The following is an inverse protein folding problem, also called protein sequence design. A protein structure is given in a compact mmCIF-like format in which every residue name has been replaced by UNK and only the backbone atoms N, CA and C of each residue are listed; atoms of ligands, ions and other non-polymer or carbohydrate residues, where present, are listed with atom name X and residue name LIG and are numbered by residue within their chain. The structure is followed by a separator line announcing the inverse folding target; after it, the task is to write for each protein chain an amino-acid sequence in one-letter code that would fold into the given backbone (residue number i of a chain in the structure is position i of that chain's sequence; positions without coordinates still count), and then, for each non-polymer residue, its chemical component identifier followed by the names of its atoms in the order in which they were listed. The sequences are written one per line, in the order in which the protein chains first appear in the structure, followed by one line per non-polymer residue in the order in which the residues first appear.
data_IF_960774835911
#
_entry.id   IF_960774835911
#
_cell.length_a   1.000
_cell.length_b   1.000
_cell.length_c   1.000
_cell.angle_alpha   90.00
_cell.angle_beta   90.00
_cell.angle_gamma   90.00
#
_symmetry.space_group_name_H-M   'P 1'
#
loop_
_entity.id
_entity.type
_entity.pdbx_description
1 polymer ?
#
# COMPACT_ATOMS: atom_id res chain seq x y z
N UNK A 1 11.14 47.00 -7.62
CA UNK A 1 10.52 45.75 -8.53
C UNK A 1 11.50 44.92 -8.29
N UNK A 2 12.68 44.33 -8.71
CA UNK A 2 13.51 43.44 -8.59
C UNK A 2 13.79 42.74 -7.61
N UNK A 3 13.00 42.27 -6.63
CA UNK A 3 12.87 41.56 -5.19
C UNK A 3 13.56 40.13 -5.73
N UNK A 4 13.18 39.43 -6.74
CA UNK A 4 13.62 37.96 -6.65
C UNK A 4 14.78 38.09 -7.33
N UNK A 5 15.83 39.05 -7.81
CA UNK A 5 16.89 38.89 -8.31
C UNK A 5 18.04 39.19 -7.04
N UNK A 6 17.52 40.22 -6.50
CA UNK A 6 17.71 40.19 -4.99
C UNK A 6 17.55 39.28 -4.18
N UNK A 7 16.72 38.30 -4.18
CA UNK A 7 16.57 36.86 -3.21
C UNK A 7 17.54 35.99 -3.84
N UNK A 8 18.19 36.27 -5.29
CA UNK A 8 18.48 34.79 -5.87
C UNK A 8 20.11 34.97 -5.45
N UNK A 9 20.02 34.52 -4.25
CA UNK A 9 22.21 33.91 -3.85
C UNK A 9 22.66 32.79 -4.73
N UNK A 10 22.35 32.82 -5.94
CA UNK A 10 23.04 32.12 -7.54
C UNK A 10 23.49 32.64 -8.58
N UNK A 11 22.53 34.09 -8.18
CA UNK A 11 22.96 35.21 -9.73
C UNK A 11 22.30 34.31 -10.85
N UNK A 12 21.44 33.39 -10.66
CA UNK A 12 20.22 33.01 -12.02
C UNK A 12 19.63 33.46 -12.33
N UNK A 13 18.64 35.18 -11.72
CA UNK A 13 17.86 35.81 -12.27
C UNK A 13 18.27 37.23 -12.62
N UNK A 14 18.21 37.74 -13.89
CA UNK A 14 18.52 38.94 -14.54
C UNK A 14 16.92 39.98 -15.54
N UNK A 15 17.07 40.71 -15.15
CA UNK A 15 16.45 41.05 -16.33
C UNK A 15 16.56 41.98 -17.57
N UNK A 16 15.69 41.66 -18.32
CA UNK A 16 15.64 42.62 -19.81
C UNK A 16 15.74 43.76 -20.28
N UNK A 17 15.81 44.81 -20.82
CA UNK A 17 15.43 45.77 -21.47
C UNK A 17 14.24 46.31 -21.45
N UNK A 18 12.84 45.32 -20.97
CA UNK A 18 11.76 45.62 -21.14
C UNK A 18 10.95 45.12 -19.76
N UNK A 19 12.25 45.02 -18.65
CA UNK A 19 12.02 44.69 -17.47
C UNK A 19 11.15 43.46 -17.34
N UNK A 20 11.51 42.16 -18.28
CA UNK A 20 11.07 41.04 -17.79
C UNK A 20 11.98 40.22 -17.47
N UNK A 21 11.92 39.61 -16.54
CA UNK A 21 12.62 38.32 -15.67
C UNK A 21 12.66 37.20 -16.35
N UNK A 22 14.54 37.12 -16.61
CA UNK A 22 15.15 35.80 -16.96
C UNK A 22 15.65 35.25 -15.82
N UNK A 23 15.28 33.35 -15.80
CA UNK A 23 16.01 32.83 -15.07
C UNK A 23 16.85 32.11 -15.84
N UNK A 24 18.07 31.93 -15.31
CA UNK A 24 19.34 30.85 -15.94
C UNK A 24 19.13 29.61 -15.57
N UNK A 25 18.98 28.55 -15.85
CA UNK A 25 18.33 27.30 -15.59
C UNK A 25 19.86 26.47 -15.12
N UNK A 26 21.05 27.15 -15.71
CA UNK A 26 22.51 26.13 -15.39
C UNK A 26 22.62 27.14 -13.72
N UNK A 27 22.18 28.21 -13.76
CA UNK A 27 22.85 28.67 -12.16
C UNK A 27 21.60 28.28 -10.88
N UNK A 28 20.18 28.35 -12.00
CA UNK A 28 19.22 27.95 -10.77
C UNK A 28 19.52 26.40 -9.73
N UNK A 29 19.07 26.59 -8.55
CA UNK A 29 19.18 25.33 -7.92
C UNK A 29 17.83 25.35 -7.40
N UNK A 30 16.76 25.94 -8.05
CA UNK A 30 15.42 25.73 -7.52
C UNK A 30 14.83 25.94 -6.54
N UNK A 31 15.56 26.71 -5.49
CA UNK A 31 15.74 27.00 -3.84
C UNK A 31 14.10 27.54 -3.67
N UNK A 32 13.26 27.96 -4.84
CA UNK A 32 12.18 28.70 -4.31
C UNK A 32 12.00 30.09 -3.70
N UNK A 33 13.55 30.90 -3.52
CA UNK A 33 13.56 32.27 -2.74
C UNK A 33 13.01 33.45 -3.27
N UNK A 34 13.01 33.27 -5.00
CA UNK A 34 12.36 34.19 -5.61
C UNK A 34 10.83 33.98 -5.59
N UNK A 35 10.33 32.96 -5.68
CA UNK A 35 8.76 32.86 -5.76
C UNK A 35 8.21 33.25 -3.95
N UNK A 36 9.19 33.14 -3.11
CA UNK A 36 8.24 33.84 -2.02
C UNK A 36 8.11 35.27 -1.58
N UNK A 37 9.42 36.05 -2.51
CA UNK A 37 9.29 36.92 -2.33
C UNK A 37 8.92 37.92 -3.30
N UNK A 38 8.13 37.16 -3.97
CA UNK A 38 7.39 37.76 -5.73
C UNK A 38 6.35 38.28 -5.21
N UNK A 39 5.45 39.50 -5.22
CA UNK A 39 4.41 40.23 -4.64
C UNK A 39 3.32 39.95 -6.03
N UNK A 40 3.58 39.74 -7.02
CA UNK A 40 2.94 39.42 -8.22
C UNK A 40 2.81 37.94 -8.90
N UNK A 41 3.27 36.97 -7.43
CA UNK A 41 3.21 35.68 -8.22
C UNK A 41 3.84 35.40 -9.58
N UNK A 42 4.38 35.53 -9.81
CA UNK A 42 4.88 36.17 -11.44
C UNK A 42 5.51 34.87 -11.66
N UNK A 43 6.78 34.47 -10.58
CA UNK A 43 7.43 33.10 -10.65
C UNK A 43 6.88 32.14 -10.02
N UNK A 44 7.20 30.82 -10.86
CA UNK A 44 6.12 29.89 -10.30
C UNK A 44 7.07 28.68 -10.64
N UNK A 45 7.48 27.70 -9.46
CA UNK A 45 8.37 26.13 -10.21
C UNK A 45 7.09 25.08 -10.57
N UNK A 46 6.84 25.14 -11.74
CA UNK A 46 6.18 23.87 -12.12
C UNK A 46 7.34 22.35 -12.03
N UNK A 47 7.11 21.95 -10.84
CA UNK A 47 7.17 20.64 -11.00
C UNK A 47 6.34 19.59 -11.23
N UNK A 48 7.01 18.33 -12.21
CA UNK A 48 6.08 17.66 -12.50
C UNK A 48 5.61 16.83 -11.51
N UNK A 49 3.96 16.37 -11.95
CA UNK A 49 2.96 15.86 -10.89
C UNK A 49 3.76 14.80 -10.37
N UNK A 50 4.92 13.44 -11.10
CA UNK A 50 4.84 12.68 -10.77
C UNK A 50 6.67 12.95 -9.72
N UNK A 51 7.50 14.04 -9.53
CA UNK A 51 8.11 14.73 -8.71
C UNK A 51 7.43 15.43 -7.75
N UNK A 52 6.52 16.18 -7.45
CA UNK A 52 5.69 16.84 -6.35
C UNK A 52 5.10 15.47 -5.69
N UNK A 53 4.78 13.97 -6.23
CA UNK A 53 4.29 13.53 -5.24
C UNK A 53 5.07 12.48 -5.12
N UNK A 54 6.56 12.17 -5.29
CA UNK A 54 7.83 11.70 -4.56
C UNK A 54 8.11 12.27 -3.62
N UNK A 55 7.87 12.28 -2.21
CA UNK A 55 7.44 12.53 -0.99
C UNK A 55 9.48 11.86 -0.80
N UNK A 56 9.81 11.05 -0.95
CA UNK A 56 11.50 10.72 -0.86
C UNK A 56 12.14 10.92 -1.50
N UNK A 57 11.84 11.72 -2.87
CA UNK A 57 12.66 12.32 -3.77
C UNK A 57 12.94 11.73 -4.79
N UNK A 58 13.20 10.65 -4.72
CA UNK A 58 13.36 9.56 -5.80
C UNK A 58 12.90 9.58 -7.23
N UNK A 59 12.25 10.94 -7.67
CA UNK A 59 12.33 11.30 -8.84
C UNK A 59 12.73 12.15 -9.42
N UNK A 60 13.75 12.21 -10.25
CA UNK A 60 14.29 13.65 -11.10
C UNK A 60 14.10 13.82 -12.48
N UNK A 61 13.96 15.14 -13.37
CA UNK A 61 14.66 15.20 -14.34
C UNK A 61 15.93 14.99 -15.29
N UNK A 62 16.04 13.83 -16.32
CA UNK A 62 17.60 14.25 -16.89
C UNK A 62 17.73 15.19 -17.79
N UNK A 63 18.53 15.47 -18.43
CA UNK A 63 19.31 16.30 -19.42
C UNK A 63 18.06 16.70 -20.52
N UNK A 64 17.36 15.89 -21.23
CA UNK A 64 16.49 16.02 -21.85
C UNK A 64 14.82 15.96 -21.28
N UNK A 65 14.86 16.27 -20.10
CA UNK A 65 14.16 16.66 -19.52
C UNK A 65 12.47 15.19 -19.21
N UNK A 66 13.66 14.08 -19.42
CA UNK A 66 12.19 12.77 -19.31
C UNK A 66 12.55 12.91 -17.41
N UNK A 67 11.43 12.17 -17.30
CA UNK A 67 11.86 11.66 -15.60
C UNK A 67 12.42 10.36 -15.38
N UNK A 68 13.35 10.50 -14.64
CA UNK A 68 13.79 9.09 -14.03
C UNK A 68 13.82 8.76 -12.51
N UNK A 69 13.75 7.71 -12.08
CA UNK A 69 13.74 7.38 -11.07
C UNK A 69 14.70 6.89 -10.55
N UNK A 70 15.55 7.16 -9.31
CA UNK A 70 16.31 6.31 -8.39
C UNK A 70 16.10 5.50 -7.33
N UNK A 71 16.29 4.37 -8.18
CA UNK A 71 15.84 2.77 -7.56
C UNK A 71 16.53 2.77 -6.05
N UNK A 72 17.32 3.28 -6.05
CA UNK A 72 18.33 3.25 -4.94
C UNK A 72 17.07 3.86 -3.22
N UNK A 73 16.63 4.74 -3.98
CA UNK A 73 15.47 5.91 -2.98
C UNK A 73 14.19 5.20 -3.30
N UNK A 74 13.78 4.79 -4.57
CA UNK A 74 12.27 4.41 -4.55
C UNK A 74 12.28 3.35 -3.79
N UNK A 75 10.47 3.69 -3.13
CA UNK A 75 9.96 2.68 -2.22
C UNK A 75 8.65 1.61 -3.07
N UNK A 76 8.89 2.21 -4.57
CA UNK A 76 7.66 1.54 -4.65
C UNK A 76 6.18 1.37 -4.81
N UNK A 77 6.01 2.73 -3.77
CA UNK A 77 5.24 2.70 -3.23
C UNK A 77 3.73 3.14 -4.37
N UNK A 78 3.89 3.63 -5.75
CA UNK A 78 3.11 4.05 -6.44
C UNK A 78 2.72 5.55 -6.79
N UNK A 79 2.81 6.51 -5.79
CA UNK A 79 2.82 7.44 -6.01
C UNK A 79 2.45 8.24 -7.12
N UNK A 80 3.91 8.50 -7.73
CA UNK A 80 4.03 8.94 -9.23
C UNK A 80 3.26 8.39 -10.45
N UNK A 81 2.94 6.90 -9.88
CA UNK A 81 2.05 6.44 -11.11
C UNK A 81 0.58 6.71 -10.86
N UNK A 82 -0.02 6.63 -9.64
CA UNK A 82 -1.39 7.28 -9.57
C UNK A 82 -1.31 9.13 -10.20
N UNK A 83 -0.89 9.42 -9.70
CA UNK A 83 -0.53 11.54 -9.76
C UNK A 83 -0.12 11.51 -11.42
N UNK A 84 0.33 10.45 -12.42
CA UNK A 84 0.69 11.01 -13.76
C UNK A 84 -0.68 10.82 -14.11
N UNK A 85 -1.17 12.00 -15.12
CA UNK A 85 -2.65 12.69 -15.49
C UNK A 85 -2.61 11.89 -17.36
N UNK A 86 -1.51 11.46 -17.60
CA UNK A 86 -1.11 11.11 -18.98
C UNK A 86 -0.25 9.63 -19.08
N UNK A 87 -0.64 9.09 -18.00
CA UNK A 87 0.10 7.62 -18.11
C UNK A 87 1.19 7.11 -18.28
N UNK A 88 2.13 8.30 -18.19
CA UNK A 88 3.58 8.50 -18.71
C UNK A 88 4.66 7.77 -17.81
N UNK A 89 4.40 7.65 -16.44
CA UNK A 89 4.20 6.42 -15.58
C UNK A 89 3.94 5.53 -15.28
N UNK A 90 3.82 4.18 -15.41
CA UNK A 90 3.19 2.84 -14.99
C UNK A 90 3.40 1.81 -14.02
N UNK A 91 3.11 1.28 -13.20
CA UNK A 91 3.79 0.14 -12.92
C UNK A 91 3.40 -0.79 -13.83
N UNK A 92 4.29 -2.12 -13.33
CA UNK A 92 4.73 -3.21 -14.14
C UNK A 92 3.71 -4.01 -14.25
N UNK A 93 2.91 -4.67 -14.81
CA UNK A 93 1.45 -5.38 -15.44
C UNK A 93 2.21 -6.87 -15.08
N UNK A 94 1.16 -7.55 -14.90
CA UNK A 94 1.57 -8.84 -14.34
C UNK A 94 0.05 -9.40 -14.86
N UNK A 95 -0.80 -8.98 -15.50
CA UNK A 95 -2.05 -9.64 -16.01
C UNK A 95 -1.80 -10.62 -16.75
N UNK A 96 -0.07 -10.96 -17.83
CA UNK A 96 -0.62 -12.03 -18.61
C UNK A 96 0.03 -13.05 -17.71
N UNK A 97 0.70 -13.08 -16.80
CA UNK A 97 1.07 -14.18 -15.91
C UNK A 97 0.00 -14.43 -14.97
N UNK A 98 -0.81 -14.05 -14.75
CA UNK A 98 -2.11 -14.22 -14.25
C UNK A 98 -2.85 -14.89 -15.16
N UNK A 99 -2.71 -14.82 -15.84
CA UNK A 99 -3.72 -15.28 -17.11
C UNK A 99 -3.19 -16.88 -17.29
N UNK A 100 -1.44 -16.71 -17.48
CA UNK A 100 -1.62 -18.18 -17.77
C UNK A 100 -1.16 -18.83 -16.73
N UNK A 101 -1.10 -18.32 -15.66
CA UNK A 101 -1.02 -19.48 -14.37
C UNK A 101 -2.90 -20.04 -14.18
N UNK A 102 -3.85 -19.30 -14.49
CA UNK A 102 -5.40 -19.61 -14.54
C UNK A 102 -5.58 -20.62 -16.07
N UNK A 103 -4.97 -20.12 -16.96
CA UNK A 103 -5.41 -21.24 -18.26
C UNK A 103 -4.30 -22.35 -18.09
N UNK A 104 -3.07 -22.24 -17.30
CA UNK A 104 -2.44 -23.74 -16.88
C UNK A 104 -2.93 -24.71 -16.01
N UNK A 105 -4.04 -23.87 -15.13
CA UNK A 105 -4.89 -24.88 -14.08
C UNK A 105 -5.23 -25.76 -14.78
N UNK A 106 -5.83 -25.27 -15.70
CA UNK A 106 -6.84 -26.16 -16.78
C UNK A 106 -8.01 -26.53 -15.63
N UNK A 107 -9.09 -25.52 -15.41
CA UNK A 107 -9.90 -25.34 -14.21
C UNK A 107 -9.58 -26.26 -13.04
N UNK A 108 -8.41 -26.05 -12.41
CA UNK A 108 -8.41 -26.22 -11.28
C UNK A 108 -7.65 -27.94 -11.33
N UNK A 109 -7.59 -28.70 -12.37
CA UNK A 109 -7.24 -29.53 -12.44
C UNK A 109 -5.51 -30.12 -12.66
N UNK A 110 -5.41 -29.18 -12.33
CA UNK A 110 -3.22 -29.53 -12.65
C UNK A 110 -3.12 -29.11 -11.07
N UNK A 111 -3.54 -27.87 -10.75
CA UNK A 111 -3.68 -27.21 -9.49
C UNK A 111 -4.95 -26.18 -9.32
N UNK A 112 -4.67 -26.05 -7.89
CA UNK A 112 -5.92 -25.19 -7.59
C UNK A 112 -5.58 -23.21 -8.05
N UNK A 113 -6.30 -22.54 -8.16
CA UNK A 113 -5.37 -21.01 -8.58
C UNK A 113 -6.43 -20.45 -7.53
N UNK A 114 -5.72 -19.82 -6.43
CA UNK A 114 -6.18 -18.79 -4.90
C UNK A 114 -6.35 -17.66 -5.40
N UNK A 115 -7.48 -16.27 -5.40
CA UNK A 115 -7.36 -15.35 -5.49
C UNK A 115 -7.49 -14.68 -4.08
N UNK A 116 -6.34 -14.54 -3.14
CA UNK A 116 -6.01 -13.57 -2.03
C UNK A 116 -6.51 -11.98 -2.15
N UNK A 117 -7.42 -11.46 -1.68
CA UNK A 117 -8.28 -10.17 -1.89
C UNK A 117 -7.96 -9.67 -0.94
N UNK A 118 -7.47 -8.08 -1.04
CA UNK A 118 -7.49 -7.58 0.53
C UNK A 118 -8.75 -6.77 0.52
N UNK A 119 -8.64 -6.38 2.07
CA UNK A 119 -10.02 -6.03 2.48
C UNK A 119 -10.22 -4.65 1.87
N UNK A 120 -9.77 -3.83 1.36
CA UNK A 120 -9.99 -2.50 0.60
C UNK A 120 -11.10 -2.25 -0.43
N UNK A 121 -11.04 -4.28 -1.20
CA UNK A 121 -11.99 -4.32 -2.58
C UNK A 121 -12.92 -4.04 -2.14
N UNK A 122 -13.79 -4.11 -0.94
CA UNK A 122 -15.17 -3.90 -0.03
C UNK A 122 -15.16 -2.34 -0.53
N UNK A 123 -14.73 -1.18 -0.78
CA UNK A 123 -14.36 0.05 -1.79
C UNK A 123 -14.60 0.64 -2.78
N UNK A 124 -13.73 -0.53 -3.53
CA UNK A 124 -13.59 -0.32 -4.92
C UNK A 124 -14.53 -0.45 -6.07
N UNK A 125 -15.53 -1.50 -6.19
CA UNK A 125 -16.17 -2.13 -7.12
C UNK A 125 -17.33 -1.50 -7.19
N UNK A 126 -17.73 -0.07 -6.61
CA UNK A 126 -18.65 0.43 -5.93
C UNK A 126 -20.34 0.07 -6.94
N UNK A 127 -20.01 0.36 -8.15
CA UNK A 127 -21.28 -0.58 -8.93
C UNK A 127 -21.95 -1.93 -9.02
N UNK A 128 -21.07 -2.60 -8.22
CA UNK A 128 -21.81 -4.08 -8.03
C UNK A 128 -21.32 -4.24 -6.43
N UNK A 129 -21.85 -5.11 -6.08
CA UNK A 129 -22.12 -5.92 -4.54
C UNK A 129 -20.44 -6.80 -4.46
N UNK A 130 -20.25 -6.75 -3.35
CA UNK A 130 -18.92 -7.33 -2.81
C UNK A 130 -18.89 -8.54 -3.83
N UNK A 131 -20.00 -9.82 -3.25
CA UNK A 131 -20.75 -10.46 -3.62
C UNK A 131 -20.62 -11.10 -5.11
N UNK A 132 -20.98 -9.91 -5.83
CA UNK A 132 -21.11 -10.05 -7.54
C UNK A 132 -19.55 -10.27 -7.64
N UNK A 133 -18.28 -9.38 -7.06
CA UNK A 133 -17.17 -9.27 -7.51
C UNK A 133 -16.15 -10.68 -6.91
N UNK A 134 -16.96 -11.03 -5.74
CA UNK A 134 -16.49 -12.67 -5.85
C UNK A 134 -17.04 -14.03 -6.62
N UNK A 135 -17.74 -13.55 -7.30
CA UNK A 135 -18.65 -14.16 -8.15
C UNK A 135 -17.71 -13.97 -9.68
N UNK A 136 -17.50 -12.66 -9.93
CA UNK A 136 -16.56 -12.52 -11.16
C UNK A 136 -15.07 -12.96 -10.66
N UNK A 137 -14.65 -13.53 -10.10
CA UNK A 137 -13.49 -13.83 -9.73
C UNK A 137 -13.61 -15.54 -9.97
N UNK A 138 -14.33 -15.79 -9.76
CA UNK A 138 -14.69 -17.37 -10.10
C UNK A 138 -14.93 -17.30 -11.69
N UNK A 139 -15.51 -16.60 -11.89
CA UNK A 139 -16.06 -16.59 -13.63
C UNK A 139 -14.28 -16.46 -14.16
N UNK A 140 -13.75 -16.02 -13.78
CA UNK A 140 -12.25 -15.53 -14.58
C UNK A 140 -11.49 -16.91 -14.74
N UNK A 141 -11.75 -17.82 -13.15
CA UNK A 141 -11.38 -19.04 -13.39
C UNK A 141 -10.69 -19.56 -12.26
N UNK A 142 -10.75 -18.30 -11.03
CA UNK A 142 -10.12 -18.76 -9.46
C UNK A 142 -11.11 -19.95 -9.23
N UNK A 143 -10.53 -20.83 -8.69
CA UNK A 143 -11.00 -22.03 -8.06
C UNK A 143 -11.47 -21.59 -6.68
N UNK A 144 -10.72 -20.77 -5.65
CA UNK A 144 -10.93 -20.57 -4.71
C UNK A 144 -10.64 -18.66 -4.26
N UNK A 145 -11.45 -18.24 -3.75
CA UNK A 145 -11.38 -16.53 -3.05
C UNK A 145 -10.88 -16.68 -1.25
N UNK A 146 -10.01 -16.13 -1.01
CA UNK A 146 -9.72 -15.95 0.28
C UNK A 146 -9.67 -14.68 0.81
N UNK A 147 -9.71 -13.93 2.07
CA UNK A 147 -9.25 -12.76 2.35
C UNK A 147 -8.16 -12.54 2.85
N UNK A 148 -7.55 -11.52 2.33
CA UNK A 148 -6.11 -11.53 2.95
C UNK A 148 -6.27 -10.80 4.84
N UNK A 149 -7.45 -10.09 4.58
CA UNK A 149 -7.67 -9.86 5.82
C UNK A 149 -7.44 -11.25 7.35
N UNK A 150 -7.65 -12.36 6.84
CA UNK A 150 -7.36 -13.88 7.61
C UNK A 150 -5.97 -13.91 8.20
N UNK A 151 -5.30 -13.06 6.64
CA UNK A 151 -3.67 -13.32 7.03
C UNK A 151 -3.43 -11.70 8.10
N UNK A 152 -3.90 -10.70 8.26
CA UNK A 152 -3.99 -9.70 8.70
C UNK A 152 -4.29 -10.33 10.27
N UNK A 153 -5.48 -11.17 10.68
CA UNK A 153 -5.44 -11.39 11.70
C UNK A 153 -4.32 -12.63 12.41
N UNK A 154 -3.68 -13.11 11.49
CA UNK A 154 -2.34 -13.99 12.02
C UNK A 154 -1.17 -13.04 12.55
N UNK A 155 -1.20 -12.25 11.49
CA UNK A 155 -0.10 -11.29 11.60
C UNK A 155 -0.52 -10.19 12.94
N UNK A 156 -1.32 -9.85 13.11
CA UNK A 156 -1.88 -8.98 14.61
C UNK A 156 -1.39 -9.96 15.53
N UNK A 157 -2.14 -11.38 15.45
CA UNK A 157 -1.42 -12.59 16.94
C UNK A 157 -0.46 -12.51 16.81
N UNK A 158 0.53 -12.22 16.14
CA UNK A 158 1.81 -12.54 16.16
C UNK A 158 2.80 -11.65 16.22
N UNK A 159 2.55 -10.39 15.43
CA UNK A 159 2.95 -9.11 15.76
C UNK A 159 2.39 -8.49 17.61
N UNK A 160 1.56 -8.46 18.14
CA UNK A 160 1.57 -8.75 19.54
C UNK A 160 2.09 -9.29 19.92
N UNK A 161 2.46 -10.66 19.98
CA UNK A 161 3.58 -11.47 21.09
C UNK A 161 5.01 -10.95 20.99
N UNK A 162 5.08 -10.70 19.46
CA UNK A 162 6.39 -10.06 19.17
C UNK A 162 6.74 -8.90 19.90
N UNK A 163 5.47 -7.87 19.73
CA UNK A 163 5.73 -6.55 20.78
C UNK A 163 6.12 -6.61 22.07
N UNK A 164 5.31 -7.49 22.93
CA UNK A 164 4.80 -7.25 24.33
C UNK A 164 6.67 -8.54 24.92
N UNK A 165 7.11 -9.10 23.71
CA UNK A 165 8.63 -9.38 24.58
C UNK A 165 9.76 -8.50 23.97
N UNK A 166 10.14 -7.43 22.82
CA UNK A 166 10.91 -6.91 22.23
C UNK A 166 10.44 -5.20 23.10
N UNK A 167 9.10 -4.86 23.69
CA UNK A 167 8.90 -3.25 23.86
C UNK A 167 8.56 -2.34 23.05
N UNK A 168 8.86 -2.46 22.01
CA UNK A 168 8.88 -1.53 20.82
C UNK A 168 8.88 -2.03 19.46
N UNK A 169 8.07 -2.48 18.71
CA UNK A 169 8.23 -2.39 16.84
C UNK A 169 7.43 -1.46 16.46
N UNK A 170 7.97 -1.14 14.71
CA UNK A 170 7.54 -0.75 13.75
C UNK A 170 6.87 -1.86 13.05
N UNK A 171 5.38 -1.71 12.10
CA UNK A 171 4.88 -2.30 11.47
C UNK A 171 5.33 -2.80 10.53
N UNK A 172 5.44 -4.52 9.68
CA UNK A 172 5.39 -5.06 8.69
C UNK A 172 4.82 -5.32 7.45
N UNK A 173 3.63 -4.88 7.85
CA UNK A 173 2.51 -5.25 6.53
C UNK A 173 2.39 -4.30 5.17
N UNK A 174 3.27 -2.96 5.74
CA UNK A 174 3.15 -2.25 4.10
C UNK A 174 4.62 -2.42 3.87
N UNK A 175 5.12 -2.69 2.61
CA UNK A 175 6.01 -3.06 1.87
C UNK A 175 6.73 -1.73 1.76
N UNK A 176 6.35 -0.77 1.83
CA UNK A 176 6.95 0.86 0.91
C UNK A 176 7.26 1.56 2.37
N UNK A 177 6.33 1.81 3.30
CA UNK A 177 6.69 1.72 4.55
C UNK A 177 8.50 0.79 5.14
N UNK A 178 8.27 -0.42 5.08
CA UNK A 178 9.48 -1.59 5.49
C UNK A 178 10.60 -0.61 4.91
N UNK A 179 10.50 -0.53 2.93
CA UNK A 179 11.31 -0.24 2.67
C UNK A 179 12.13 1.19 2.55
N UNK A 180 11.45 2.42 3.36
CA UNK A 180 11.71 3.44 3.60
C UNK A 180 12.14 3.47 5.29
N UNK A 181 12.05 2.68 5.79
CA UNK A 181 13.18 2.47 7.55
C UNK A 181 14.05 1.23 6.82
N UNK A 182 14.42 0.97 5.90
CA UNK A 182 15.57 0.38 5.56
C UNK A 182 16.46 1.40 4.99
N UNK A 183 15.91 1.93 4.12
CA UNK A 183 17.09 2.86 3.49
C UNK A 183 17.18 4.15 3.80
N UNK A 184 16.61 4.85 4.94
CA UNK A 184 16.34 6.40 5.70
C UNK A 184 16.17 6.01 6.44
N UNK A 185 16.56 5.29 7.74
CA UNK A 185 16.53 4.95 9.12
C UNK A 185 17.29 3.76 9.18
N UNK A 186 18.37 3.25 9.20
CA UNK A 186 18.78 2.30 9.39
C UNK A 186 18.64 2.00 11.10
N UNK A 187 19.05 2.86 12.06
CA UNK A 187 19.22 2.51 13.50
C UNK A 187 17.55 1.85 14.01
N UNK A 188 16.65 1.88 12.82
CA UNK A 188 14.94 1.58 13.20
C UNK A 188 15.33 0.14 12.62
N UNK A 189 15.86 -0.24 12.07
CA UNK A 189 15.98 -1.88 10.84
C UNK A 189 15.77 -2.80 11.94
N UNK A 190 16.28 -2.98 13.18
CA UNK A 190 16.15 -4.01 14.23
C UNK A 190 14.73 -4.34 14.71
N UNK A 191 13.93 -3.25 15.23
CA UNK A 191 12.68 -2.95 15.24
C UNK A 191 11.43 -2.88 14.05
N UNK A 192 11.62 -3.45 12.81
CA UNK A 192 10.67 -3.87 11.95
C UNK A 192 10.48 -5.20 13.29
N UNK A 193 8.89 -5.19 12.40
CA UNK A 193 8.36 -6.52 12.96
C UNK A 193 8.85 -7.50 11.82
N UNK A 194 9.37 -8.74 12.21
CA UNK A 194 10.04 -9.77 11.80
C UNK A 194 8.63 -10.54 10.96
N UNK A 195 7.47 -9.99 11.18
CA UNK A 195 6.22 -11.20 10.78
C UNK A 195 6.40 -10.82 9.17
N UNK A 196 5.69 -11.77 8.02
CA UNK A 196 5.32 -11.70 7.24
C UNK A 196 4.30 -10.58 6.90
N UNK A 197 3.89 -10.17 5.88
CA UNK A 197 3.18 -9.29 5.58
C UNK A 197 1.67 -10.18 5.43
N UNK A 198 0.16 -9.57 5.52
CA UNK A 198 -0.64 -10.26 5.25
C UNK A 198 -0.62 -11.01 4.31
N UNK A 199 -1.15 -10.67 3.12
CA UNK A 199 -0.74 -11.18 1.68
C UNK A 199 0.53 -12.58 2.03
N UNK A 200 1.57 -12.49 2.35
CA UNK A 200 2.77 -13.50 2.36
C UNK A 200 2.05 -14.46 3.39
N UNK A 201 1.39 -14.26 4.42
CA UNK A 201 0.92 -15.23 5.61
C UNK A 201 0.11 -15.77 5.36
N UNK A 202 -1.25 -15.10 4.76
CA UNK A 202 -1.98 -16.25 3.66
C UNK A 202 -2.14 -16.80 2.92
N UNK A 203 -0.99 -16.73 2.35
CA UNK A 203 -0.64 -17.11 0.97
C UNK A 203 0.50 -18.27 1.45
N UNK A 204 1.09 -18.44 2.32
CA UNK A 204 1.93 -19.18 3.21
C UNK A 204 1.27 -19.94 3.98
N UNK A 205 0.55 -19.81 4.40
CA UNK A 205 -1.04 -20.79 5.34
C UNK A 205 -1.11 -21.79 4.40
N UNK A 206 -2.02 -21.05 2.76
CA UNK A 206 -2.55 -21.67 1.49
C UNK A 206 -1.79 -22.99 1.01
N UNK A 207 -0.50 -22.36 0.90
CA UNK A 207 0.64 -23.14 0.29
C UNK A 207 0.84 -24.67 1.29
N UNK A 208 1.18 -24.40 2.37
CA UNK A 208 0.99 -25.19 3.42
C UNK A 208 0.04 -26.23 3.70
N UNK A 209 -0.88 -26.08 3.29
CA UNK A 209 -2.40 -26.95 3.55
C UNK A 209 -2.97 -27.03 2.41
N UNK A 210 -2.81 -26.92 0.99
CA UNK A 210 -3.35 -26.98 -0.06
C UNK A 210 -2.55 -27.07 -1.16
N UNK A 211 -1.23 -27.94 -1.17
CA UNK A 211 -0.31 -27.82 -2.69
C UNK A 211 -0.89 -29.05 -3.26
N UNK A 212 -0.62 -29.12 -5.14
CA UNK A 212 -0.13 -28.20 -5.60
C UNK A 212 -1.47 -27.18 -5.70
N UNK A 213 -0.90 -25.79 -5.15
CA UNK A 213 -1.69 -24.89 -5.70
C UNK A 213 -1.02 -23.56 -6.08
N UNK A 214 -1.86 -22.80 -6.75
CA UNK A 214 -1.05 -21.19 -7.12
C UNK A 214 -1.48 -19.65 -6.67
N UNK A 215 -1.20 -18.81 -6.00
CA UNK A 215 -2.00 -18.29 -4.88
C UNK A 215 -1.69 -16.24 -6.18
N UNK A 216 -2.41 -15.76 -6.49
CA UNK A 216 -2.84 -14.29 -7.03
C UNK A 216 -3.43 -13.38 -5.82
N UNK A 217 -2.65 -12.58 -5.31
CA UNK A 217 -2.70 -11.39 -4.59
C UNK A 217 -3.54 -10.27 -5.44
N UNK A 218 -4.45 -9.63 -4.98
CA UNK A 218 -5.40 -8.63 -5.84
C UNK A 218 -5.69 -7.84 -4.46
N UNK A 219 -5.23 -6.62 -5.15
CA UNK A 219 -4.99 -5.67 -3.78
C UNK A 219 -4.75 -4.01 -4.11
N UNK A 220 -4.66 -2.80 -4.04
CA UNK A 220 -4.65 -1.91 -3.93
C UNK A 220 -2.96 -1.22 -3.99
N UNK A 221 -2.18 -1.98 -4.87
CA UNK A 221 -0.72 -1.72 -3.81
C UNK A 221 0.05 -2.04 -4.85
N UNK A 222 1.02 -1.64 -5.75
CA UNK A 222 2.15 -1.34 -6.59
C UNK A 222 2.90 -1.94 -5.60
N UNK A 223 3.08 -1.86 -4.33
CA UNK A 223 4.52 -2.28 -3.73
C UNK A 223 4.25 -3.63 -3.41
N UNK A 224 3.10 -4.47 -3.39
CA UNK A 224 3.14 -5.51 -3.50
C UNK A 224 3.61 -6.48 -4.17
N UNK A 225 3.57 -5.45 -5.62
CA UNK A 225 4.26 -6.17 -6.73
C UNK A 225 5.96 -6.49 -6.96
N UNK A 226 6.56 -5.56 -6.17
CA UNK A 226 7.86 -5.62 -5.79
C UNK A 226 8.32 -6.82 -4.37
N UNK A 227 6.97 -6.58 -3.81
CA UNK A 227 7.26 -7.44 -2.51
C UNK A 227 7.42 -9.08 -2.79
N UNK A 228 6.40 -9.28 -4.19
CA UNK A 228 6.48 -10.76 -4.33
C UNK A 228 7.97 -10.96 -4.78
N UNK A 229 8.63 -10.49 -5.11
CA UNK A 229 9.92 -10.96 -5.83
C UNK A 229 10.93 -11.31 -4.76
N UNK A 230 10.63 -10.73 -3.64
CA UNK A 230 11.36 -10.98 -2.20
C UNK A 230 11.57 -12.58 -1.81
N UNK A 231 12.59 -12.59 -1.80
CA UNK A 231 12.90 -14.69 -1.73
C UNK A 231 12.46 -14.94 0.14
N UNK A 232 11.64 -14.13 0.70
CA UNK A 232 11.03 -14.19 1.60
C UNK A 232 9.39 -14.52 1.55
N UNK A 233 9.52 -13.74 0.19
CA UNK A 233 7.61 -13.92 0.14
C UNK A 233 7.76 -14.96 -1.11
N UNK A 234 8.69 -14.79 -2.33
CA UNK A 234 8.65 -15.53 -3.56
C UNK A 234 8.20 -17.10 -3.58
N UNK A 235 8.39 -17.89 -2.28
CA UNK A 235 7.61 -18.96 -2.32
C UNK A 235 6.24 -19.43 -2.20
N UNK A 236 5.61 -18.13 -1.79
CA UNK A 236 4.07 -18.71 -1.52
C UNK A 236 3.62 -18.06 -2.37
N UNK A 237 3.93 -16.48 -2.74
CA UNK A 237 2.80 -15.65 -3.90
C UNK A 237 3.46 -15.67 -5.11
N UNK A 238 2.74 -16.10 -6.22
CA UNK A 238 2.99 -16.12 -7.47
C UNK A 238 2.58 -14.79 -8.28
N UNK A 239 2.06 -14.34 -8.28
CA UNK A 239 1.57 -12.91 -8.62
C UNK A 239 0.86 -11.70 -7.77
N UNK A 240 1.53 -10.71 -8.40
CA UNK A 240 -0.07 -9.44 -7.42
C UNK A 240 -0.25 -8.45 -8.50
N UNK A 241 -1.48 -8.61 -8.56
CA UNK A 241 -2.40 -7.85 -9.44
C UNK A 241 -3.15 -6.50 -8.84
N UNK A 242 -3.24 -5.39 -9.66
CA UNK A 242 -3.79 -3.86 -8.69
C UNK A 242 -5.93 -4.22 -8.98
N UNK A 243 -6.42 -3.19 -8.63
CA UNK A 243 -7.83 -3.38 -8.66
C UNK A 243 -8.14 -3.11 -10.40
N UNK A 244 -7.16 -1.75 -10.64
CA UNK A 244 -7.17 -1.63 -12.04
C UNK A 244 -6.74 -3.06 -13.05
N UNK A 245 -5.91 -3.46 -12.53
CA UNK A 245 -6.20 -4.75 -13.43
C UNK A 245 -7.03 -5.33 -13.38
N UNK A 246 -8.10 -6.01 -12.33
CA UNK A 246 -8.61 -6.84 -12.04
C UNK A 246 -9.54 -6.35 -12.64
N UNK A 247 -10.10 -5.00 -12.88
CA UNK A 247 -11.34 -4.76 -13.54
C UNK A 247 -10.70 -4.66 -14.96
N UNK A 248 -9.82 -5.08 -15.50
CA UNK A 248 -9.31 -4.69 -17.38
C UNK A 248 -9.81 -5.97 -17.27
N UNK A 249 -9.48 -7.30 -16.31
CA UNK A 249 -9.54 -8.40 -16.98
C UNK A 249 -10.84 -8.90 -17.11
N UNK A 250 -11.89 -8.34 -16.01
CA UNK A 250 -13.21 -8.61 -15.90
C UNK A 250 -13.54 -7.78 -17.25
N UNK A 251 -13.62 -6.67 -17.78
CA UNK A 251 -13.43 -6.40 -19.15
C UNK A 251 -12.86 -6.93 -20.31
N UNK A 252 -11.90 -7.53 -20.20
CA UNK A 252 -11.21 -8.39 -21.53
C UNK A 252 -11.96 -9.51 -21.69
N UNK A 253 -12.96 -9.72 -20.82
CA UNK A 253 -13.48 -11.25 -20.41
C UNK A 253 -15.13 -10.96 -21.05
N UNK A 254 -15.39 -9.75 -21.31
CA UNK A 254 -17.09 -9.73 -21.13
C UNK A 254 -17.79 -10.09 -20.04
N UNK A 255 -16.95 -9.86 -18.89
CA UNK A 255 -17.85 -10.07 -17.48
C UNK A 255 -18.27 -8.98 -17.49
N UNK A 256 -19.85 -9.08 -16.86
CA UNK A 256 -20.50 -7.82 -16.61
C UNK A 256 -20.79 -8.33 -14.88
N UNK A 257 -20.17 -8.18 -13.92
CA UNK A 257 -20.20 -8.65 -12.56
C UNK A 257 -21.41 -8.12 -11.60
N UNK A 258 -22.33 -7.25 -12.67
CA UNK A 258 -23.80 -6.43 -12.24
C UNK A 258 -24.64 -7.87 -12.13
N UNK A 259 -24.36 -8.47 -13.46
CA UNK A 259 -25.39 -9.58 -14.02
C UNK A 259 -25.13 -10.71 -13.04
N UNK A 260 -23.99 -10.76 -12.43
CA UNK A 260 -24.03 -11.92 -11.75
C UNK A 260 -24.56 -12.22 -10.05
N UNK A 261 -24.50 -13.72 -9.75
CA UNK A 261 -25.11 -13.96 -8.28
C UNK A 261 -23.73 -13.53 -7.43
N UNK A 262 -24.57 -13.20 -6.31
CA UNK A 262 -23.61 -12.97 -5.08
C UNK A 262 -22.96 -14.21 -4.30
N UNK A 263 -21.69 -14.46 -4.57
CA UNK A 263 -20.94 -15.16 -3.90
C UNK A 263 -20.71 -14.92 -2.27
N UNK A 264 -20.94 -15.67 -1.10
CA UNK A 264 -20.34 -15.31 0.00
C UNK A 264 -18.22 -15.32 0.43
N UNK A 265 -17.84 -14.24 1.11
CA UNK A 265 -16.52 -14.41 1.69
C UNK A 265 -16.74 -13.75 3.02
N UNK A 266 -16.54 -15.00 3.61
CA UNK A 266 -16.58 -14.48 5.61
C UNK A 266 -15.08 -15.54 5.96
N UNK A 267 -13.88 -15.17 5.72
CA UNK A 267 -12.98 -15.91 6.64
C UNK A 267 -11.92 -14.86 7.59
N UNK A 268 -12.10 -14.08 7.80
CA UNK A 268 -11.76 -13.28 8.53
C UNK A 268 -12.45 -12.97 9.48
N UNK A 269 -11.82 -11.34 10.94
CA UNK A 269 -12.69 -10.59 11.70
C UNK A 269 -12.82 -9.81 11.16
N UNK A 270 -13.28 -8.97 12.10
CA UNK A 270 -13.60 -7.77 12.25
C UNK A 270 -12.41 -6.58 12.10
N UNK A 271 -11.26 -7.02 13.38
CA UNK A 271 -9.78 -6.77 12.77
C UNK A 271 -8.82 -6.93 11.73
N UNK A 272 -8.91 -7.96 10.88
CA UNK A 272 -8.56 -8.07 9.88
C UNK A 272 -8.71 -7.60 8.78
N UNK A 273 -10.11 -7.27 8.34
CA UNK A 273 -10.99 -6.64 7.77
C UNK A 273 -10.51 -5.25 7.64
N UNK A 274 -10.55 -4.83 8.60
CA UNK A 274 -10.07 -3.21 9.39
C UNK A 274 -8.98 -2.72 8.48
N UNK A 275 -7.78 -3.56 8.81
CA UNK A 275 -6.38 -3.35 8.50
C UNK A 275 -6.15 -2.82 7.13
N UNK A 276 -7.09 -2.72 5.97
CA UNK A 276 -7.10 -1.83 5.24
C UNK A 276 -6.69 -0.57 5.48
N UNK A 277 -7.64 0.35 6.62
CA UNK A 277 -6.98 1.90 6.84
C UNK A 277 -6.24 1.91 7.97
N UNK A 278 -5.90 3.36 8.13
CA UNK A 278 -5.00 3.46 8.80
C UNK A 278 -5.98 3.38 10.16
N UNK A 279 -4.88 2.80 11.22
CA UNK A 279 -5.23 2.74 12.83
C UNK A 279 -6.29 1.48 12.54
N UNK A 280 -6.25 0.79 11.75
CA UNK A 280 -6.95 -0.86 11.75
C UNK A 280 -5.71 -1.65 12.42
N UNK A 281 -4.60 -1.88 12.02
CA UNK A 281 -3.05 -2.87 12.72
C UNK A 281 -3.38 -2.58 14.19
N UNK A 282 -3.82 -1.23 14.14
CA UNK A 282 -3.16 -0.96 15.71
C UNK A 282 -4.23 -1.13 16.46
N UNK A 283 -5.26 -1.21 16.52
CA UNK A 283 -6.97 -1.55 16.48
C UNK A 283 -6.51 -3.40 16.73
N UNK A 284 -6.43 -4.14 15.66
CA UNK A 284 -5.98 -5.47 15.92
C UNK A 284 -4.93 -5.87 16.69
N UNK A 285 -3.95 -4.85 17.04
CA UNK A 285 -2.92 -5.24 17.61
C UNK A 285 -3.42 -5.47 19.23
N UNK A 286 -4.32 -4.24 19.44
CA UNK A 286 -4.87 -4.15 20.91
C UNK A 286 -5.37 -5.48 21.14
N UNK A 287 -6.44 -5.14 20.09
CA UNK A 287 -7.54 -6.92 20.24
C UNK A 287 -6.89 -8.27 20.50
N UNK A 288 -5.71 -8.10 19.73
CA UNK A 288 -5.13 -9.70 19.62
C UNK A 288 -3.98 -9.74 21.16
N UNK A 289 -3.53 -8.67 21.82
CA UNK A 289 -2.98 -8.31 22.98
C UNK A 289 -4.13 -9.08 24.36
N UNK A 290 -5.34 -8.33 24.07
CA UNK A 290 -6.71 -8.53 25.34
C UNK A 290 -7.08 -10.48 24.63
N UNK A 291 -7.14 -10.83 23.60
CA UNK A 291 -7.45 -12.28 23.17
C UNK A 291 -6.62 -13.29 23.90
N UNK A 292 -5.09 -12.82 23.69
CA UNK A 292 -4.18 -13.62 24.52
C UNK A 292 -3.81 -13.32 25.75
N UNK A 293 -4.93 -12.43 26.56
CA UNK A 293 -4.61 -12.26 28.05
C UNK A 293 -3.67 -11.49 28.37
N UNK A 294 -3.03 -11.00 27.95
CA UNK A 294 -1.37 -10.33 27.73
C UNK A 294 -1.88 -8.75 28.28
N UNK A 295 -2.56 -8.43 29.59
CA UNK A 295 -3.21 -7.61 30.27
C UNK A 295 -1.87 -6.45 31.07
N UNK A 296 -0.61 -6.81 30.96
CA UNK A 296 -0.32 -6.43 31.68
C UNK A 296 1.06 -5.40 30.95
N UNK A 297 1.06 -5.99 29.45
CA UNK A 297 1.25 -5.34 28.52
C UNK A 297 0.46 -3.63 28.02
N UNK A 298 1.33 -2.66 28.03
CA UNK A 298 0.59 -1.01 28.04
C UNK A 298 0.42 -1.08 26.30
N UNK A 299 -0.07 -0.71 25.51
CA UNK A 299 -0.01 -0.23 24.15
C UNK A 299 -0.14 1.03 23.99
N UNK A 300 1.09 1.54 23.33
CA UNK A 300 1.24 2.64 22.62
C UNK A 300 1.37 2.96 21.80
N UNK A 301 0.05 2.83 20.88
CA UNK A 301 0.15 3.32 19.11
C UNK A 301 0.30 4.43 18.95
N UNK A 302 0.92 4.52 18.25
CA UNK A 302 0.80 5.36 16.69
C UNK A 302 1.11 5.22 15.37
N UNK A 303 -0.38 5.22 15.06
CA UNK A 303 -0.92 5.17 13.78
C UNK A 303 -0.80 6.41 12.59
N UNK A 304 0.24 6.06 11.67
CA UNK A 304 0.63 6.98 10.86
C UNK A 304 0.08 7.09 9.14
N UNK A 305 -0.11 7.52 8.16
CA UNK A 305 -0.30 7.03 6.77
C UNK A 305 -0.08 8.73 5.76
N UNK A 306 0.87 8.15 4.89
CA UNK A 306 1.44 8.87 3.77
C UNK A 306 2.88 8.79 4.72
N UNK A 307 3.80 8.95 3.66
CA UNK A 307 5.38 8.98 3.63
C UNK A 307 5.56 10.26 4.60
N UNK A 308 5.02 11.31 4.27
CA UNK A 308 5.75 12.96 5.34
C UNK A 308 5.17 12.44 6.88
N UNK A 309 4.41 12.04 6.89
CA UNK A 309 3.94 11.32 8.75
C UNK A 309 4.62 10.13 9.53
N UNK A 310 5.38 9.00 8.36
CA UNK A 310 5.57 8.17 8.66
C UNK A 310 7.21 8.80 8.78
N UNK A 311 7.43 10.15 7.96
CA UNK A 311 9.20 10.57 8.34
C UNK A 311 8.93 11.28 9.15
N UNK A 312 8.08 11.73 10.10
CA UNK A 312 8.05 12.76 11.22
C UNK A 312 7.89 11.72 12.76
N UNK A 313 6.90 10.86 12.38
CA UNK A 313 6.85 9.54 13.46
C UNK A 313 8.57 8.68 13.35
N UNK A 314 9.02 8.39 12.77
CA UNK A 314 10.36 7.63 12.71
C UNK A 314 11.45 8.55 13.40
N UNK A 315 11.19 10.19 12.67
CA UNK A 315 12.20 10.94 13.40
C UNK A 315 12.18 10.91 14.83
N UNK A 316 10.99 11.55 15.13
CA UNK A 316 10.42 11.93 16.66
C UNK A 316 10.86 10.47 17.22
N UNK A 317 10.64 9.68 17.03
CA UNK A 317 11.16 8.18 17.67
C UNK A 317 12.55 8.08 17.44
N UNK A 318 13.36 8.19 16.45
CA UNK A 318 14.34 8.19 16.43
C UNK A 318 15.81 9.09 17.25
N UNK A 319 14.63 10.15 18.06
CA UNK A 319 15.08 11.25 19.10
C UNK A 319 14.95 10.47 19.90
N UNK A 320 14.16 9.66 20.32
CA UNK A 320 13.14 9.52 21.92
C UNK A 320 11.97 10.78 22.02
N UNK A 321 11.57 11.47 20.97
CA UNK A 321 10.30 13.02 21.03
C UNK A 321 9.15 11.87 20.91
N UNK A 322 8.89 10.26 20.45
CA UNK A 322 7.62 10.06 20.51
C UNK A 322 7.44 8.77 21.61
N UNK A 323 6.31 8.86 23.09
CA UNK A 323 6.33 7.80 23.53
C UNK A 323 5.53 6.75 22.90
N UNK A 324 5.87 6.25 22.29
CA UNK A 324 4.94 5.21 21.19
C UNK A 324 5.80 3.84 21.41
N UNK A 325 5.17 2.62 21.72
CA UNK A 325 5.47 1.37 21.60
C UNK A 325 5.19 0.76 20.40
N UNK A 326 4.41 1.35 19.42
CA UNK A 326 3.72 0.43 18.33
C UNK A 326 3.71 1.66 17.09
N UNK A 327 4.63 1.57 16.34
CA UNK A 327 4.33 2.50 15.05
C UNK A 327 3.94 1.52 13.65
N UNK A 328 2.47 1.73 13.37
CA UNK A 328 1.54 1.56 12.42
C UNK A 328 2.39 2.24 11.77
N UNK A 329 3.16 2.05 10.37
CA UNK A 329 3.14 2.95 8.96
C UNK A 329 2.66 2.76 8.18
N UNK A 330 1.70 3.14 7.24
CA UNK A 330 1.39 3.22 5.79
C UNK A 330 1.80 4.22 5.08
N UNK A 331 2.28 3.80 3.41
CA UNK A 331 3.18 4.91 2.94
C UNK A 331 1.82 5.51 2.15
N UNK A 332 0.82 4.71 1.54
CA UNK A 332 -0.52 5.83 1.45
C UNK A 332 -1.37 6.46 2.31
N UNK A 333 -1.69 7.75 2.12
CA UNK A 333 -2.54 8.52 2.60
C UNK A 333 -4.18 7.64 3.23
N UNK A 334 -4.65 7.59 3.89
CA UNK A 334 -5.57 6.89 4.39
C UNK A 334 -5.46 5.17 5.09
N UNK A 335 -3.99 4.56 4.22
CA UNK A 335 -3.80 3.23 4.36
C UNK A 335 -3.86 2.71 3.43
N UNK A 336 -4.32 0.99 3.17
CA UNK A 336 -4.25 0.82 2.25
C UNK A 336 -5.53 1.47 0.77
N UNK A 337 -6.55 1.61 1.63
CA UNK A 337 -7.56 2.23 0.91
C UNK A 337 -7.32 3.40 -0.27
N UNK A 338 -6.18 3.94 -0.32
CA UNK A 338 -5.35 5.10 -0.74
C UNK A 338 -4.42 4.63 -2.14
N UNK A 339 -4.27 3.46 -2.00
CA UNK A 339 -3.11 2.52 -3.02
C UNK A 339 -3.04 3.14 -4.29
N UNK A 340 -1.97 3.16 -4.65
CA UNK A 340 -1.88 3.29 -6.14
C UNK A 340 -2.42 2.50 -7.39
N UNK A 341 -3.07 1.79 -6.94
CA UNK A 341 -3.96 0.62 -7.82
C UNK A 341 -5.16 0.57 -7.54
N UNK A 342 -5.76 1.80 -6.70
CA UNK A 342 -7.49 1.92 -6.40
C UNK A 342 -7.99 2.50 -7.31
N UNK A 343 -9.08 1.64 -7.58
CA UNK A 343 -10.33 2.20 -8.28
C UNK A 343 -10.96 3.67 -8.62
N UNK A 344 -11.05 3.92 -7.00
CA UNK A 344 -11.31 4.78 -6.15
C UNK A 344 -10.49 5.53 -4.91
N UNK A 345 -10.64 6.66 -4.82
CA UNK A 345 -10.00 7.36 -3.81
C UNK A 345 -11.20 8.28 -2.92
N UNK A 346 -10.77 8.62 -1.91
CA UNK A 346 -11.61 9.34 -1.10
C UNK A 346 -12.02 8.91 1.00
N UNK A 347 -12.61 9.51 1.48
CA UNK A 347 -12.54 9.59 2.31
C UNK A 347 -13.90 8.57 2.83
N UNK A 348 -15.02 8.32 1.46
CA UNK A 348 -15.59 6.99 1.62
C UNK A 348 -15.17 6.40 2.13
N UNK A 349 -13.87 5.58 1.63
CA UNK A 349 -13.67 4.36 1.50
C UNK A 349 -13.39 3.68 2.91
N UNK A 350 -12.69 4.44 3.97
CA UNK A 350 -12.82 4.20 5.22
C UNK A 350 -13.70 3.66 5.55
N UNK A 351 -15.20 4.60 5.21
CA UNK A 351 -16.99 4.14 5.99
C UNK A 351 -17.09 2.42 5.13
N UNK A 352 -16.61 2.50 4.16
CA UNK A 352 -17.22 0.96 3.10
C UNK A 352 -16.23 0.14 3.65
N UNK A 353 -15.04 0.28 3.83
CA UNK A 353 -14.20 -0.73 4.76
C UNK A 353 -15.07 -1.02 6.41
N UNK A 354 -15.11 0.06 6.94
CA UNK A 354 -15.83 -0.08 8.32
C UNK A 354 -16.62 -1.03 8.18
N UNK A 355 -17.73 -1.22 7.82
CA UNK A 355 -19.18 -1.49 7.07
C UNK A 355 -18.49 -2.97 6.78
N UNK A 356 -17.72 -3.62 5.99
CA UNK A 356 -17.08 -4.90 5.65
C UNK A 356 -16.64 -4.81 6.57
N UNK A 357 -16.11 -4.64 7.32
CA UNK A 357 -15.31 -5.23 9.10
C UNK A 357 -16.43 -5.79 9.69
N UNK A 358 -17.90 -4.74 10.23
CA UNK A 358 -18.99 -5.18 10.82
C UNK A 358 -19.99 -6.43 10.03
N UNK A 359 -19.76 -6.58 8.71
CA UNK A 359 -20.24 -8.06 8.56
C UNK A 359 -19.37 -9.35 9.08
N UNK A 360 -18.45 -9.33 9.48
CA UNK A 360 -17.43 -10.38 10.07
C UNK A 360 -18.65 -10.49 11.70
N UNK A 361 -19.21 -9.75 11.71
CA UNK A 361 -20.30 -10.20 12.98
C UNK A 361 -19.14 -10.71 14.46
N UNK A 362 -19.68 -11.13 15.23
CA UNK A 362 -18.75 -11.26 16.36
C UNK A 362 -17.56 -12.21 16.61
N UNK A 363 -17.09 -12.38 15.36
CA UNK A 363 -15.97 -13.52 15.13
C UNK A 363 -14.53 -12.98 15.65
N UNK A 364 -13.96 -13.38 16.12
CA UNK A 364 -12.60 -13.21 17.56
C UNK A 364 -11.30 -12.93 16.34
N UNK A 365 -10.21 -12.43 16.40
CA UNK A 365 -9.25 -13.12 15.51
C UNK A 365 -8.70 -14.51 15.35
N UNK A 366 -8.39 -14.97 17.01
CA UNK A 366 -8.29 -16.56 17.30
C UNK A 366 -9.02 -17.07 16.62
N UNK A 367 -10.69 -17.37 16.85
CA UNK A 367 -11.01 -17.78 16.23
C UNK A 367 -11.60 -18.01 14.47
N UNK A 368 -11.58 -16.65 14.10
CA UNK A 368 -10.92 -16.40 12.54
C UNK A 368 -9.55 -17.73 11.88
N UNK A 369 -8.93 -17.83 13.28
CA UNK A 369 -7.85 -18.40 12.89
C UNK A 369 -8.20 -20.06 12.98
N UNK A 370 -8.11 -20.25 13.89
CA UNK A 370 -8.81 -21.60 14.56
C UNK A 370 -9.32 -22.13 13.10
N UNK A 371 -10.68 -21.53 13.02
CA UNK A 371 -11.62 -21.72 11.52
C UNK A 371 -10.99 -21.76 10.30
N UNK A 372 -10.05 -21.19 9.95
CA UNK A 372 -9.15 -21.33 8.99
C UNK A 372 -8.79 -22.87 8.89
N UNK A 373 -8.05 -23.16 10.40
CA UNK A 373 -7.39 -24.22 10.50
C UNK A 373 -7.97 -25.76 10.42
N UNK A 374 -9.03 -25.21 10.44
CA UNK A 374 -10.06 -26.51 10.27
C UNK A 374 -10.47 -27.01 8.71
N UNK A 375 -9.98 -25.80 7.66
CA UNK A 375 -10.70 -25.84 6.31
C UNK A 375 -9.45 -26.98 5.63
#
# INVERSE_FOLDING_TARGET
MHRCEDACRFGAISFDRNHVAHIDKSKCKECGACSKVCPYTAIISRKRPCENACKIKAIHMNDDGASVIDNNKCISCGACVYQCPFGAITDKSYILDAIDIIKKSEHGKKYKVYAVVAPAISSQFRYAKLGQVIAGLKELGFDMVVEAALGADMVAYAESQELAEKGFLTSSCCPAFVAYIEKAFPALVPNISHNLSPMATVAKFIKENDEPCKVVFIGPCTAKKAEVHKDSVKPYVDVALTFEELQALFDSRDIEITDLGEEELDNASYFGRIFARCGGLSSAVEEALKEQGQTDFELKPFSCDGIEACRLALLKKNKGLLDANFIEGMACVGGCIGGAGCLTHGERNRADVDKYGQLAGDRTIVKAIEDANQL
#
